data_IF_497038328432
#
_entry.id   IF_497038328432
#
_cell.length_a   1.000
_cell.length_b   1.000
_cell.length_c   1.000
_cell.angle_alpha   90.00
_cell.angle_beta   90.00
_cell.angle_gamma   90.00
#
_symmetry.space_group_name_H-M   'P 1'
#
loop_
_entity.id
_entity.type
_entity.pdbx_description
1 polymer ?
#
# COMPACT_ATOMS: atom_id res chain seq x y z
N UNK A 1 -4.37 -5.75 7.40
CA UNK A 1 -3.75 -4.32 7.36
C UNK A 1 -5.48 -3.77 7.00
N UNK A 2 -5.52 -2.92 8.00
CA UNK A 2 -7.33 -2.58 7.65
C UNK A 2 -6.76 -0.77 7.85
N UNK A 3 -7.64 0.15 6.90
CA UNK A 3 -7.52 1.88 6.88
C UNK A 3 -8.52 1.96 7.07
N UNK A 4 -8.65 2.74 7.84
CA UNK A 4 -9.70 4.09 8.41
C UNK A 4 -8.96 5.27 7.81
N UNK A 5 -10.70 6.37 7.45
CA UNK A 5 -9.99 7.69 7.08
C UNK A 5 -10.62 8.33 8.47
N UNK A 6 -9.74 9.64 8.65
CA UNK A 6 -10.20 10.83 9.89
C UNK A 6 -9.43 12.20 8.77
N UNK A 7 -10.59 12.34 8.63
CA UNK A 7 -10.38 14.13 7.65
C UNK A 7 -9.30 14.29 6.53
N UNK A 8 -7.73 14.42 6.90
CA UNK A 8 -6.98 14.30 6.04
C UNK A 8 -6.05 13.06 5.83
N UNK A 9 -6.10 12.51 7.53
CA UNK A 9 -5.01 11.47 7.79
C UNK A 9 -5.70 10.12 7.80
N UNK A 10 -5.03 9.05 7.44
CA UNK A 10 -5.44 7.79 7.23
C UNK A 10 -4.92 6.71 8.49
N UNK A 11 -5.64 5.96 9.21
CA UNK A 11 -5.20 5.25 10.00
C UNK A 11 -4.49 4.05 9.99
N UNK A 12 -2.92 3.55 9.76
CA UNK A 12 -2.52 2.27 8.98
C UNK A 12 -1.76 1.43 10.09
N UNK A 13 -2.00 0.21 10.56
CA UNK A 13 -1.87 -0.75 11.12
C UNK A 13 -1.69 -0.08 12.67
N UNK A 14 -2.61 0.81 13.00
CA UNK A 14 -2.55 1.89 14.09
C UNK A 14 -1.44 3.16 13.90
N UNK A 15 -1.13 3.41 13.02
CA UNK A 15 -0.19 4.75 12.79
C UNK A 15 -0.81 5.54 11.94
N UNK A 16 -0.65 6.95 12.26
CA UNK A 16 -1.43 7.93 11.86
C UNK A 16 -0.69 8.47 10.67
N UNK A 17 -1.27 8.44 9.11
CA UNK A 17 -0.14 9.08 8.11
C UNK A 17 -0.94 10.32 7.60
N UNK A 18 -0.20 11.42 7.58
CA UNK A 18 -0.60 12.27 6.70
C UNK A 18 0.00 12.50 5.29
N UNK A 19 -0.55 13.45 4.97
CA UNK A 19 0.50 13.59 3.41
C UNK A 19 1.41 14.43 3.68
N UNK A 20 2.61 14.02 2.02
CA UNK A 20 2.82 12.73 1.47
C UNK A 20 2.36 11.70 1.89
N UNK A 21 1.31 10.83 0.88
CA UNK A 21 1.67 9.22 1.25
C UNK A 21 2.53 9.13 0.08
N UNK A 22 3.44 7.63 0.66
CA UNK A 22 4.04 6.84 -0.58
C UNK A 22 4.08 5.00 -0.07
N UNK A 23 3.72 4.65 -1.19
CA UNK A 23 3.13 3.16 -1.51
C UNK A 23 4.37 2.71 -2.15
N UNK A 24 5.23 1.57 -1.70
CA UNK A 24 5.97 0.78 -2.15
C UNK A 24 5.30 -0.36 -2.11
N UNK A 25 5.46 -1.49 -3.41
CA UNK A 25 5.33 -2.68 -3.77
C UNK A 25 5.76 -3.46 -4.53
N UNK A 26 6.25 -4.58 -3.73
CA UNK A 26 7.51 -5.94 -4.66
C UNK A 26 6.41 -6.63 -5.44
N UNK A 27 6.68 -7.22 -6.58
CA UNK A 27 5.52 -7.96 -7.81
C UNK A 27 5.76 -8.20 -8.54
N UNK A 28 5.18 -8.46 -9.30
CA UNK A 28 5.64 -9.35 -10.81
C UNK A 28 5.96 -7.90 -11.51
N UNK A 29 7.09 -8.30 -12.44
CA UNK A 29 7.22 -7.20 -13.84
C UNK A 29 5.62 -6.31 -14.51
N UNK A 30 5.01 -7.08 -14.54
CA UNK A 30 3.41 -6.36 -14.80
C UNK A 30 2.83 -5.43 -14.26
N UNK A 31 3.38 -5.40 -12.92
CA UNK A 31 2.34 -4.76 -11.81
C UNK A 31 1.95 -3.42 -12.39
N UNK A 32 3.27 -2.96 -12.47
CA UNK A 32 2.92 -0.88 -13.04
C UNK A 32 1.90 -1.01 -13.85
N UNK A 33 2.05 -1.79 -15.02
CA UNK A 33 0.76 -1.83 -16.58
C UNK A 33 -0.36 -2.28 -15.85
N UNK A 34 -0.24 -3.29 -15.05
CA UNK A 34 -1.45 -3.86 -14.70
C UNK A 34 -2.50 -3.19 -13.67
N UNK A 35 -1.83 -2.35 -12.68
CA UNK A 35 -2.36 -1.55 -11.84
C UNK A 35 -2.69 0.02 -13.10
N UNK A 36 -2.05 0.78 -13.67
CA UNK A 36 -2.48 1.96 -14.47
C UNK A 36 -3.19 1.32 -15.72
N UNK A 37 -3.29 0.76 -16.35
CA UNK A 37 -4.21 -0.13 -17.55
C UNK A 37 -5.71 -0.16 -16.56
N UNK A 38 -5.72 -0.48 -15.10
CA UNK A 38 -6.93 -0.69 -14.69
C UNK A 38 -8.36 0.26 -14.95
N UNK A 39 -9.29 -0.32 -15.16
CA UNK A 39 -9.88 0.95 -16.04
C UNK A 39 -10.99 1.70 -14.52
N UNK A 40 -10.99 0.94 -13.07
CA UNK A 40 -11.63 1.93 -12.08
C UNK A 40 -9.99 2.39 -11.95
N UNK A 41 -9.06 2.56 -12.00
CA UNK A 41 -7.69 3.56 -12.01
C UNK A 41 -7.59 4.41 -12.61
N UNK A 42 -7.96 3.99 -13.88
CA UNK A 42 -7.85 5.19 -15.17
C UNK A 42 -9.05 6.23 -14.48
N UNK A 43 -10.46 5.79 -14.41
CA UNK A 43 -11.74 6.38 -14.22
C UNK A 43 -11.18 7.04 -12.52
N UNK A 44 -10.45 6.70 -11.53
CA UNK A 44 -9.93 7.32 -10.42
C UNK A 44 -8.82 8.67 -10.68
N UNK A 45 -8.19 8.63 -11.59
CA UNK A 45 -7.12 9.71 -11.63
C UNK A 45 -7.67 10.84 -12.74
N UNK A 46 -8.44 10.01 -13.79
CA UNK A 46 -9.80 10.85 -14.14
C UNK A 46 -10.67 11.88 -13.29
N UNK A 47 -11.54 11.35 -12.29
CA UNK A 47 -12.08 12.07 -11.69
C UNK A 47 -12.09 12.85 -10.49
N UNK A 48 -10.68 12.13 -9.80
CA UNK A 48 -10.24 12.80 -8.34
C UNK A 48 -8.91 13.07 -8.47
N UNK A 49 -8.08 13.08 -9.30
CA UNK A 49 -6.85 13.72 -8.99
C UNK A 49 -6.90 14.75 -10.00
N UNK A 50 -6.79 14.58 -11.35
CA UNK A 50 -6.75 15.40 -12.11
C UNK A 50 -7.49 16.77 -12.22
N UNK A 51 -8.56 17.22 -11.62
CA UNK A 51 -9.28 18.06 -11.74
C UNK A 51 -8.91 18.66 -9.79
N UNK A 52 -8.45 17.88 -9.12
CA UNK A 52 -8.43 18.42 -7.54
C UNK A 52 -6.57 19.28 -6.98
N UNK A 53 -6.22 19.06 -7.89
CA UNK A 53 -4.69 19.92 -7.79
C UNK A 53 -3.59 18.84 -6.73
N UNK A 54 -4.46 17.60 -7.02
CA UNK A 54 -3.28 16.53 -6.14
C UNK A 54 -2.16 15.55 -7.19
N UNK A 55 -1.23 15.93 -6.40
CA UNK A 55 0.01 15.15 -7.29
C UNK A 55 0.40 13.67 -7.35
N UNK A 56 0.08 12.70 -8.31
CA UNK A 56 0.47 11.43 -8.13
C UNK A 56 1.28 11.12 -9.18
N UNK A 57 2.61 10.59 -8.65
CA UNK A 57 3.81 10.12 -9.10
C UNK A 57 4.39 8.59 -8.98
N UNK A 58 4.71 7.93 -10.25
CA UNK A 58 5.58 6.48 -10.08
C UNK A 58 6.92 6.33 -10.48
N UNK A 59 7.19 5.45 -9.65
CA UNK A 59 8.40 5.11 -10.02
C UNK A 59 8.82 3.70 -9.97
N UNK A 60 9.25 3.07 -11.01
CA UNK A 60 9.56 1.56 -11.12
C UNK A 60 10.90 1.40 -10.93
N UNK A 61 11.23 0.82 -9.89
CA UNK A 61 12.98 0.83 -9.30
C UNK A 61 13.33 -0.57 -9.48
N UNK A 62 14.33 -1.23 -9.72
CA UNK A 62 14.97 -2.49 -9.85
C UNK A 62 15.02 -3.33 -8.48
N UNK A 63 15.47 -2.39 -7.04
CA UNK A 63 14.55 -2.63 -6.24
C UNK A 63 14.19 -1.68 -4.93
N UNK A 64 14.04 -2.53 -3.56
CA UNK A 64 13.30 -1.71 -2.65
C UNK A 64 13.80 -2.21 -1.59
N UNK A 65 13.74 -1.84 -0.59
CA UNK A 65 14.08 -2.19 0.88
C UNK A 65 12.53 -2.14 2.01
N UNK A 66 11.74 -2.79 2.03
CA UNK A 66 10.79 -3.12 2.90
C UNK A 66 10.93 -3.60 4.26
N UNK A 67 10.83 -2.73 5.08
CA UNK A 67 11.10 -3.03 6.89
C UNK A 67 9.87 -4.22 6.67
N UNK A 68 10.26 -4.78 7.86
CA UNK A 68 9.76 -6.03 8.53
C UNK A 68 8.44 -5.67 9.01
N UNK A 69 7.04 -6.72 9.15
CA UNK A 69 6.54 -6.16 9.77
C UNK A 69 5.83 -5.81 11.16
N UNK A 70 6.20 -4.56 11.95
CA UNK A 70 6.45 -4.41 12.73
C UNK A 70 5.03 -4.25 13.71
N UNK A 71 4.54 -5.35 13.84
CA UNK A 71 3.04 -5.59 14.35
C UNK A 71 3.05 -6.84 15.29
N UNK A 72 2.10 -6.62 16.61
CA UNK A 72 2.41 -7.85 17.58
C UNK A 72 0.32 -8.44 17.27
N UNK A 73 0.90 -9.83 17.06
CA UNK A 73 0.06 -10.64 16.66
C UNK A 73 -0.21 -11.40 17.91
N UNK A 74 -1.26 -11.23 19.15
CA UNK A 74 -1.13 -11.91 20.11
C UNK A 74 -1.94 -13.02 19.92
N UNK A 75 -1.09 -14.55 19.55
CA UNK A 75 -1.52 -15.38 19.63
C UNK A 75 -1.69 -16.10 20.44
N UNK A 76 -3.52 -16.21 20.96
CA UNK A 76 -3.55 -17.08 22.05
C UNK A 76 -4.13 -18.68 21.54
N UNK A 77 -4.00 -18.99 20.67
CA UNK A 77 -4.19 -20.56 19.85
C UNK A 77 -2.95 -20.25 18.99
N UNK A 78 -2.06 -19.53 17.99
CA UNK A 78 -0.80 -19.76 18.11
C UNK A 78 0.14 -21.18 17.42
N UNK A 79 -0.05 -21.84 16.94
CA UNK A 79 0.71 -23.09 16.85
C UNK A 79 1.56 -22.89 15.83
N UNK A 80 3.00 -23.20 16.01
CA UNK A 80 4.04 -22.30 15.23
C UNK A 80 4.30 -23.76 14.56
N UNK A 81 4.55 -24.45 12.98
CA UNK A 81 4.48 -25.70 12.94
C UNK A 81 6.50 -25.47 12.85
N UNK A 82 6.99 -26.72 12.40
CA UNK A 82 8.78 -26.35 12.69
C UNK A 82 8.02 -26.37 10.90
N UNK A 83 9.28 -25.96 10.33
CA UNK A 83 9.90 -26.31 8.80
C UNK A 83 10.59 -27.59 8.77
N UNK A 84 10.56 -28.44 8.31
CA UNK A 84 10.46 -30.18 8.20
C UNK A 84 12.54 -30.14 7.32
N UNK A 85 12.91 -31.01 8.48
CA UNK A 85 14.38 -31.15 9.02
C UNK A 85 14.42 -31.43 7.40
#
# INVERSE_FOLDING_TARGET
TAILDIGNSILVNSAYLAPAYEIRAIGPAELYARITSAASFVEYVKDRVSPSGLRLSFAELDSITVPAYAGTVSGRYMRVEPVGS
#
